data_IF_682503613757
#
_entry.id   IF_682503613757
#
_cell.length_a   1.000
_cell.length_b   1.000
_cell.length_c   1.000
_cell.angle_alpha   90.00
_cell.angle_beta   90.00
_cell.angle_gamma   90.00
#
_symmetry.space_group_name_H-M   'P 1'
#
loop_
_entity.id
_entity.type
_entity.pdbx_description
1 polymer ?
#
# COMPACT_ATOMS: atom_id res chain seq x y z
N UNK A 1 -3.18 18.13 3.72
CA UNK A 1 -3.75 17.33 3.11
C UNK A 1 -4.56 16.93 4.27
N UNK A 2 -5.85 16.75 4.04
CA UNK A 2 -6.82 15.66 4.82
C UNK A 2 -6.04 14.93 5.60
N UNK A 3 -6.34 15.10 7.19
CA UNK A 3 -5.92 13.99 8.09
C UNK A 3 -7.10 12.76 8.57
N UNK A 4 -7.24 11.68 8.97
CA UNK A 4 -7.74 10.90 9.18
C UNK A 4 -7.26 10.34 10.53
N UNK A 5 -8.19 10.41 11.53
CA UNK A 5 -7.75 9.39 12.60
C UNK A 5 -7.78 7.86 12.74
N UNK A 6 -6.80 6.85 13.34
CA UNK A 6 -7.21 5.34 13.00
C UNK A 6 -6.99 5.30 14.62
N UNK A 7 -7.90 4.33 15.14
CA UNK A 7 -7.16 3.25 16.30
C UNK A 7 -6.88 2.66 16.00
N UNK A 8 -5.80 1.75 16.58
CA UNK A 8 -5.17 0.68 16.30
C UNK A 8 -5.03 -0.19 17.45
N UNK A 9 -4.80 -0.85 17.89
CA UNK A 9 -3.94 -2.12 18.75
C UNK A 9 -2.84 -2.86 18.41
N UNK A 10 -1.49 -2.87 19.27
CA UNK A 10 -0.27 -3.15 19.26
C UNK A 10 0.20 -3.68 21.03
N UNK A 11 1.44 -4.54 20.22
CA UNK A 11 1.91 -5.05 21.71
C UNK A 11 2.68 -3.67 22.28
N UNK A 12 2.68 -4.42 23.99
CA UNK A 12 2.57 -3.43 24.67
C UNK A 12 4.38 -2.81 24.28
N UNK A 13 4.99 -3.83 24.06
CA UNK A 13 6.73 -3.40 24.40
C UNK A 13 6.73 -2.50 22.28
N UNK A 14 6.46 -2.91 21.59
CA UNK A 14 6.23 -2.27 20.47
C UNK A 14 6.01 -0.97 20.55
N UNK A 15 4.88 -0.66 21.62
CA UNK A 15 4.15 0.71 21.62
C UNK A 15 5.28 1.74 22.35
N UNK A 16 5.76 0.98 23.56
CA UNK A 16 7.12 1.71 24.39
C UNK A 16 8.46 1.70 23.43
N UNK A 17 8.71 0.79 22.54
CA UNK A 17 9.74 1.32 21.60
C UNK A 17 9.14 2.19 21.04
N UNK A 18 8.15 2.29 19.94
CA UNK A 18 7.53 3.60 18.99
C UNK A 18 7.25 5.09 19.33
N UNK A 19 7.54 5.16 21.10
CA UNK A 19 7.18 6.36 21.70
C UNK A 19 8.65 6.61 21.71
N UNK A 20 9.91 5.44 22.27
CA UNK A 20 11.05 5.64 22.99
C UNK A 20 11.79 6.46 21.33
N UNK A 21 11.52 5.86 20.39
CA UNK A 21 11.75 6.37 19.29
C UNK A 21 11.53 7.55 18.96
N UNK A 22 9.81 7.77 18.68
CA UNK A 22 10.16 9.23 18.52
C UNK A 22 10.38 10.04 19.21
N UNK A 23 10.56 10.12 20.76
CA UNK A 23 11.13 11.37 21.41
C UNK A 23 12.92 11.21 20.78
N UNK A 24 13.47 10.30 20.67
CA UNK A 24 14.97 10.45 20.12
C UNK A 24 15.24 11.23 19.22
N UNK A 25 13.55 10.95 18.25
CA UNK A 25 14.08 11.02 16.79
C UNK A 25 13.47 12.58 16.83
N UNK A 26 12.74 13.94 18.23
CA UNK A 26 12.03 14.68 18.15
C UNK A 26 10.73 14.73 17.03
N UNK A 27 10.10 13.34 16.93
CA UNK A 27 8.96 13.61 15.91
C UNK A 27 8.10 12.98 16.41
N UNK A 28 6.49 12.63 16.17
CA UNK A 28 5.51 11.80 16.24
C UNK A 28 5.21 10.62 15.78
N UNK A 29 5.03 9.82 17.17
CA UNK A 29 4.42 7.94 16.97
C UNK A 29 3.83 8.56 15.48
N UNK A 30 3.17 9.09 15.12
CA UNK A 30 1.91 9.19 13.83
C UNK A 30 2.58 8.98 12.61
N UNK A 31 3.96 10.49 12.97
CA UNK A 31 5.01 9.80 11.46
C UNK A 31 5.72 9.19 11.21
N UNK A 32 5.69 8.45 12.24
CA UNK A 32 6.81 7.02 12.09
C UNK A 32 6.11 6.12 11.74
N UNK A 33 4.71 5.60 11.90
CA UNK A 33 3.42 4.85 11.40
C UNK A 33 3.35 5.28 10.31
N UNK A 34 2.53 6.41 9.64
CA UNK A 34 2.69 6.91 8.67
C UNK A 34 3.97 6.36 7.42
N UNK A 35 5.05 6.70 7.85
CA UNK A 35 6.45 6.51 7.29
C UNK A 35 6.43 4.90 7.45
N UNK A 36 6.50 4.36 8.05
CA UNK A 36 6.53 2.80 8.13
C UNK A 36 5.20 2.08 7.67
N UNK A 37 4.49 2.21 6.82
CA UNK A 37 3.32 2.38 6.46
C UNK A 37 3.24 2.59 4.97
N UNK A 38 4.00 3.50 4.69
CA UNK A 38 4.34 4.16 2.80
C UNK A 38 5.40 2.96 2.56
N UNK A 39 6.33 2.70 3.30
CA UNK A 39 7.60 1.65 3.06
C UNK A 39 7.06 0.02 2.56
N UNK A 40 5.99 0.15 3.72
CA UNK A 40 5.28 -1.37 3.83
C UNK A 40 4.49 -1.27 2.75
N UNK A 41 3.62 -0.69 2.18
CA UNK A 41 2.76 -0.72 1.41
C UNK A 41 3.46 -0.75 -0.21
N UNK A 42 4.67 -0.22 -0.29
CA UNK A 42 5.58 -0.25 -1.39
C UNK A 42 6.02 -1.26 -1.67
N UNK A 43 6.25 -2.32 -0.77
CA UNK A 43 6.63 -3.74 -0.90
C UNK A 43 5.57 -5.00 -1.49
N UNK A 44 4.39 -4.04 -0.32
CA UNK A 44 3.23 -5.21 -0.77
C UNK A 44 2.91 -4.96 -2.20
N UNK A 45 3.04 -3.51 -2.30
CA UNK A 45 2.64 -3.36 -4.25
C UNK A 45 3.76 -4.14 -5.20
N UNK A 46 4.85 -4.74 -4.60
CA UNK A 46 5.52 -5.38 -5.74
C UNK A 46 5.28 -7.17 -5.84
N UNK A 47 4.98 -7.49 -4.42
CA UNK A 47 4.41 -8.66 -4.55
C UNK A 47 3.35 -9.06 -4.83
N UNK A 48 2.24 -7.77 -4.82
CA UNK A 48 0.77 -8.23 -5.82
C UNK A 48 1.41 -8.02 -7.48
N UNK A 49 2.16 -7.31 -7.54
CA UNK A 49 2.45 -7.03 -9.00
C UNK A 49 2.98 -8.47 -9.48
N UNK A 50 4.16 -8.83 -8.40
CA UNK A 50 4.49 -10.52 -9.13
C UNK A 50 3.47 -11.23 -8.93
N UNK A 51 2.78 -11.46 -8.06
CA UNK A 51 1.21 -12.14 -8.46
C UNK A 51 0.61 -12.34 -9.44
N UNK A 52 0.21 -10.68 -9.93
CA UNK A 52 -0.78 -10.48 -10.88
C UNK A 52 -0.25 -11.08 -12.54
N UNK A 53 1.61 -10.93 -12.09
CA UNK A 53 2.38 -11.42 -13.54
C UNK A 53 1.58 -12.93 -13.84
N UNK A 54 1.90 -13.32 -12.61
CA UNK A 54 2.22 -15.01 -12.25
C UNK A 54 0.78 -15.52 -13.10
N UNK A 55 -0.68 -14.70 -12.41
CA UNK A 55 -1.51 -15.37 -12.45
C UNK A 55 -2.37 -15.10 -13.97
N UNK A 56 -1.60 -14.13 -14.79
CA UNK A 56 -1.55 -13.64 -16.09
C UNK A 56 -0.77 -14.33 -16.83
N UNK A 57 0.54 -15.02 -16.99
CA UNK A 57 1.18 -16.24 -17.06
C UNK A 57 0.47 -17.75 -17.07
N UNK A 58 -0.28 -17.63 -16.08
CA UNK A 58 -1.55 -19.12 -15.74
C UNK A 58 -2.36 -19.31 -16.83
N UNK A 59 -2.85 -17.79 -16.84
CA UNK A 59 -3.91 -17.76 -17.77
C UNK A 59 -5.03 -17.43 -16.62
N UNK A 60 -5.08 -17.50 -15.51
CA UNK A 60 -6.06 -17.41 -14.47
C UNK A 60 -6.71 -15.60 -14.23
N UNK A 61 -5.70 -15.07 -14.86
CA UNK A 61 -6.34 -13.65 -15.38
C UNK A 61 -6.31 -13.46 -16.87
N UNK A 62 -7.27 -12.82 -17.20
CA UNK A 62 -7.69 -11.98 -18.99
C UNK A 62 -6.99 -11.41 -19.24
N UNK A 63 -6.05 -10.63 -19.56
CA UNK A 63 -5.99 -9.46 -20.23
C UNK A 63 -6.38 -9.21 -21.47
N UNK A 64 -7.36 -8.25 -21.90
CA UNK A 64 -7.87 -7.45 -23.44
C UNK A 64 -6.77 -6.59 -23.71
N UNK A 65 -6.87 -6.17 -24.88
CA UNK A 65 -6.32 -4.94 -25.31
C UNK A 65 -6.80 -3.63 -24.76
N UNK A 66 -6.07 -2.73 -24.94
CA UNK A 66 -6.75 -1.67 -24.28
C UNK A 66 -7.73 -1.02 -25.46
N UNK A 67 -7.39 -1.22 -26.99
CA UNK A 67 -8.46 -0.78 -28.06
C UNK A 67 -9.66 -1.68 -28.01
N UNK A 68 -9.59 -2.81 -28.07
CA UNK A 68 -10.67 -3.41 -27.92
C UNK A 68 -11.76 -2.80 -26.59
N UNK A 69 -10.86 -2.48 -25.17
CA UNK A 69 -12.05 -2.04 -24.01
C UNK A 69 -12.84 -0.94 -23.92
N UNK A 70 -11.98 -0.06 -25.13
CA UNK A 70 -12.22 1.37 -25.20
C UNK A 70 -12.98 1.40 -26.38
N UNK A 71 -13.19 0.46 -27.30
CA UNK A 71 -14.61 0.27 -28.09
C UNK A 71 -15.47 -0.24 -27.91
N UNK A 72 -14.79 -1.23 -26.46
CA UNK A 72 -16.50 -1.80 -26.07
C UNK A 72 -17.41 -0.70 -24.85
N UNK A 73 -16.28 0.32 -24.06
CA UNK A 73 -16.77 1.50 -23.60
C UNK A 73 -17.45 2.50 -24.22
N UNK A 74 -17.21 2.48 -25.62
CA UNK A 74 -17.43 3.69 -26.21
C UNK A 74 -16.84 5.10 -25.90
N UNK A 75 -15.79 4.90 -25.37
CA UNK A 75 -14.72 5.78 -25.65
C UNK A 75 -13.73 6.12 -26.85
N UNK A 76 -13.24 7.20 -27.10
CA UNK A 76 -12.29 7.88 -28.39
C UNK A 76 -11.25 8.27 -27.99
N UNK A 77 -9.98 7.35 -28.25
CA UNK A 77 -9.10 7.57 -28.00
C UNK A 77 -8.05 7.86 -28.69
#
# INVERSE_FOLDING_TARGET
MATTKKLISMDENLAKELENIAKILGTTQSEIIEKALDFYFDYIDGLIAEKVSKDIKEGKIKVKKADEVFKELGIDV
#
